data_IF_832443067166
#
_entry.id   IF_832443067166
#
_cell.length_a   1.000
_cell.length_b   1.000
_cell.length_c   1.000
_cell.angle_alpha   90.00
_cell.angle_beta   90.00
_cell.angle_gamma   90.00
#
_symmetry.space_group_name_H-M   'P 1'
#
loop_
_entity.id
_entity.type
_entity.pdbx_description
1 polymer ?
#
# COMPACT_ATOMS: atom_id res chain seq x y z
N UNK A 1 -6.73 62.76 -3.18
CA UNK A 1 -5.89 61.36 -3.62
C UNK A 1 -4.55 61.56 -2.00
N UNK A 2 -4.78 61.00 -0.84
CA UNK A 2 -3.76 60.52 0.34
C UNK A 2 -4.35 59.33 1.50
N UNK A 3 -5.58 58.48 -0.05
CA UNK A 3 -5.38 56.91 1.31
C UNK A 3 -4.59 55.85 0.78
N UNK A 4 -4.25 56.37 -0.30
CA UNK A 4 -3.30 55.02 -0.62
C UNK A 4 -2.16 54.65 -0.65
N UNK A 5 -1.42 55.59 -0.24
CA UNK A 5 -0.31 55.51 0.38
C UNK A 5 0.72 55.31 1.15
N UNK A 6 -0.98 55.21 2.25
CA UNK A 6 -0.61 55.22 4.04
C UNK A 6 -0.97 53.16 4.08
N UNK A 7 -1.44 52.75 2.59
CA UNK A 7 -1.94 51.12 2.91
C UNK A 7 -1.09 50.21 2.29
N UNK A 8 -0.09 51.11 1.33
CA UNK A 8 1.21 50.18 0.90
C UNK A 8 2.20 50.61 1.44
N UNK A 9 2.66 51.30 2.65
CA UNK A 9 3.18 51.47 3.80
C UNK A 9 3.05 50.44 5.01
N UNK A 10 1.73 50.05 5.37
CA UNK A 10 1.58 49.16 6.23
C UNK A 10 1.97 47.89 5.50
N UNK A 11 1.31 47.46 4.41
CA UNK A 11 1.67 46.17 3.78
C UNK A 11 3.39 45.93 3.27
N UNK A 12 4.40 47.15 3.27
CA UNK A 12 5.71 46.88 3.23
C UNK A 12 6.08 46.24 4.27
N UNK A 13 5.67 47.30 5.66
CA UNK A 13 6.07 47.05 6.64
C UNK A 13 5.81 45.40 7.41
N UNK A 14 4.35 44.88 6.99
CA UNK A 14 3.99 43.55 7.85
C UNK A 14 4.79 42.31 6.60
N UNK A 15 5.47 42.38 5.42
CA UNK A 15 6.25 41.82 4.43
C UNK A 15 7.61 41.96 5.09
N UNK A 16 8.39 43.27 5.67
CA UNK A 16 9.08 42.89 6.22
C UNK A 16 9.43 42.51 7.86
N UNK A 17 8.53 42.71 8.24
CA UNK A 17 8.00 41.58 9.37
C UNK A 17 7.95 40.10 9.59
N UNK A 18 7.28 40.03 8.58
CA UNK A 18 7.33 38.23 8.52
C UNK A 18 9.04 38.12 7.93
N UNK A 19 9.46 38.84 6.86
CA UNK A 19 10.75 38.51 6.07
C UNK A 19 11.53 38.43 7.45
N UNK A 20 11.77 39.25 8.77
CA UNK A 20 12.81 39.53 9.79
C UNK A 20 12.20 38.14 10.57
N UNK A 21 10.60 37.31 11.02
CA UNK A 21 10.35 37.18 11.29
C UNK A 21 10.88 34.86 10.82
N UNK A 22 10.84 35.46 9.74
CA UNK A 22 11.43 33.58 9.01
C UNK A 22 12.35 33.57 9.74
N UNK A 23 13.60 34.35 9.16
CA UNK A 23 14.95 33.95 10.07
C UNK A 23 15.23 33.05 11.07
N UNK A 24 15.59 31.68 10.75
CA UNK A 24 16.22 30.46 11.69
C UNK A 24 17.27 30.80 12.07
N UNK A 25 17.54 30.42 13.60
CA UNK A 25 18.92 30.62 14.33
C UNK A 25 19.86 30.27 13.61
N UNK A 26 19.96 29.43 12.38
CA UNK A 26 21.02 28.76 12.31
C UNK A 26 21.92 29.87 11.33
N UNK A 27 21.25 31.16 10.80
CA UNK A 27 21.98 31.65 9.80
C UNK A 27 22.38 32.95 11.22
N UNK A 28 22.51 33.08 12.19
CA UNK A 28 23.19 34.32 13.30
C UNK A 28 24.35 33.11 13.77
N UNK A 29 25.29 32.74 13.33
CA UNK A 29 26.59 31.83 13.83
C UNK A 29 27.55 33.07 14.93
N UNK A 30 27.20 34.33 14.81
CA UNK A 30 28.34 34.92 15.29
C UNK A 30 28.15 36.14 16.34
N UNK A 31 27.01 36.45 16.47
CA UNK A 31 26.56 38.03 17.30
C UNK A 31 26.10 38.08 18.71
N UNK A 32 25.45 37.39 19.65
CA UNK A 32 25.41 37.52 20.74
C UNK A 32 25.01 35.71 21.62
N UNK A 33 25.64 35.26 23.16
CA UNK A 33 25.54 34.86 23.61
C UNK A 33 23.99 34.64 23.91
N UNK A 34 23.84 35.47 24.28
CA UNK A 34 22.64 36.00 25.34
C UNK A 34 20.81 36.07 24.36
N UNK A 35 20.71 35.72 22.92
CA UNK A 35 20.11 35.59 22.42
C UNK A 35 19.33 34.23 22.06
N UNK A 36 20.93 33.04 21.57
CA UNK A 36 20.45 31.81 21.60
C UNK A 36 19.32 30.77 21.85
N UNK A 37 18.75 31.31 23.70
CA UNK A 37 18.00 30.91 24.00
C UNK A 37 16.73 30.69 23.91
N UNK A 38 16.25 32.19 23.05
CA UNK A 38 15.54 32.34 22.73
C UNK A 38 15.02 31.90 21.17
N UNK A 39 16.14 32.19 20.33
CA UNK A 39 15.88 31.60 18.93
C UNK A 39 15.63 29.92 19.02
N UNK A 40 16.28 28.96 19.53
CA UNK A 40 16.41 27.80 19.77
C UNK A 40 14.52 27.12 20.46
N UNK A 41 14.10 28.06 21.02
CA UNK A 41 12.96 27.95 21.96
C UNK A 41 11.94 28.21 20.85
N UNK A 42 11.96 29.24 19.74
CA UNK A 42 11.05 29.21 18.66
C UNK A 42 11.17 27.73 17.56
N UNK A 43 12.33 27.46 17.92
CA UNK A 43 12.42 26.58 16.63
C UNK A 43 11.85 25.25 17.16
N UNK A 44 12.01 25.22 18.25
CA UNK A 44 11.66 24.07 19.14
C UNK A 44 9.66 24.01 19.04
N UNK A 45 8.77 25.29 19.36
CA UNK A 45 7.79 25.24 18.84
C UNK A 45 7.43 24.87 17.59
N UNK A 46 8.17 25.52 16.40
CA UNK A 46 8.41 25.07 15.32
C UNK A 46 8.13 23.59 14.80
N UNK A 47 9.00 22.89 15.75
CA UNK A 47 8.88 21.50 15.06
C UNK A 47 8.03 20.68 16.41
N UNK A 48 7.26 21.22 17.46
CA UNK A 48 6.53 20.92 18.00
C UNK A 48 4.73 20.70 17.29
N UNK A 49 4.44 22.20 16.28
CA UNK A 49 3.67 22.17 15.84
C UNK A 49 3.70 21.28 14.22
N UNK A 50 4.62 21.32 13.64
CA UNK A 50 5.57 20.29 12.76
C UNK A 50 4.87 18.97 13.31
N UNK A 51 5.43 18.43 14.05
CA UNK A 51 4.87 16.79 14.95
C UNK A 51 3.59 17.02 15.05
N UNK A 52 3.14 17.97 15.57
CA UNK A 52 1.17 17.69 15.68
C UNK A 52 0.73 17.62 14.04
N UNK A 53 1.42 18.65 13.05
CA UNK A 53 0.57 18.03 11.47
C UNK A 53 1.03 17.06 11.39
N UNK A 54 2.28 16.38 11.31
CA UNK A 54 2.59 14.88 10.79
C UNK A 54 1.76 13.58 11.30
N UNK A 55 1.20 14.23 12.73
CA UNK A 55 0.42 13.19 13.41
C UNK A 55 -0.93 12.95 12.84
N UNK A 56 -1.34 14.23 12.48
CA UNK A 56 -2.63 14.62 11.92
C UNK A 56 -2.63 13.76 10.48
N UNK A 57 -1.95 14.04 9.89
CA UNK A 57 -1.48 13.43 8.50
C UNK A 57 -1.79 12.02 8.57
N UNK A 58 -0.68 11.55 9.15
CA UNK A 58 -0.90 10.08 9.90
C UNK A 58 -1.44 9.00 9.97
N UNK A 59 -2.20 9.49 11.52
CA UNK A 59 -3.43 8.80 12.03
C UNK A 59 -4.79 9.60 11.41
N UNK A 60 -4.85 10.81 10.98
CA UNK A 60 -6.25 11.39 10.53
C UNK A 60 -6.85 10.44 9.60
N UNK A 61 -6.57 9.77 8.64
CA UNK A 61 -7.23 8.60 7.79
C UNK A 61 -7.26 7.65 8.50
N UNK A 62 -6.85 6.84 9.22
CA UNK A 62 -7.15 5.84 9.72
C UNK A 62 -7.72 5.61 11.19
N UNK A 63 -8.75 4.80 10.44
CA UNK A 63 -9.66 4.05 11.94
C UNK A 63 -9.80 2.89 12.23
N UNK A 64 -10.15 2.53 13.74
CA UNK A 64 -9.97 1.43 14.22
C UNK A 64 -10.83 0.71 13.37
N UNK A 65 -12.03 0.83 12.88
CA UNK A 65 -12.61 0.23 11.61
C UNK A 65 -11.66 -0.51 10.61
N UNK A 66 -10.68 -0.37 10.14
CA UNK A 66 -9.79 -0.16 8.89
C UNK A 66 -9.05 -1.85 9.20
N UNK A 67 -8.64 -2.36 10.12
CA UNK A 67 -8.45 -3.57 10.56
C UNK A 67 -9.57 -4.85 10.53
N UNK A 68 -10.88 -4.34 11.03
CA UNK A 68 -12.06 -4.93 11.55
C UNK A 68 -12.29 -5.58 9.61
N UNK A 69 -12.30 -4.50 9.16
CA UNK A 69 -12.67 -4.87 7.30
C UNK A 69 -11.65 -6.19 6.85
N UNK A 70 -10.45 -5.58 7.00
CA UNK A 70 -9.30 -6.61 6.32
C UNK A 70 -9.41 -8.26 7.00
N UNK A 71 -9.99 -8.08 8.30
CA UNK A 71 -9.92 -9.46 8.87
C UNK A 71 -11.22 -10.78 8.52
N UNK A 72 -12.18 -9.39 8.19
CA UNK A 72 -13.31 -10.11 8.03
C UNK A 72 -13.02 -10.63 6.36
N UNK A 73 -12.58 -9.47 5.60
CA UNK A 73 -12.49 -10.03 3.62
C UNK A 73 -11.36 -11.33 4.07
N UNK A 74 -10.57 -11.52 4.57
CA UNK A 74 -9.42 -12.45 4.75
C UNK A 74 -10.64 -13.95 5.31
N UNK A 75 -10.84 -13.93 6.24
CA UNK A 75 -11.15 -14.78 6.92
C UNK A 75 -12.57 -15.58 5.80
N UNK A 76 -13.48 -14.93 5.54
CA UNK A 76 -14.24 -15.02 4.38
C UNK A 76 -13.29 -16.00 3.00
N UNK A 77 -12.51 -15.44 2.68
CA UNK A 77 -11.91 -16.23 1.22
C UNK A 77 -11.15 -17.28 2.23
N UNK A 78 -10.16 -17.16 3.52
CA UNK A 78 -9.30 -18.01 3.70
C UNK A 78 -10.28 -19.26 4.60
N UNK A 79 -11.45 -19.58 5.13
CA UNK A 79 -12.24 -20.09 6.37
C UNK A 79 -13.38 -20.48 5.20
N UNK A 80 -13.69 -20.27 4.33
CA UNK A 80 -14.99 -20.58 3.48
C UNK A 80 -14.18 -21.89 2.66
N UNK A 81 -14.91 -23.02 3.33
CA UNK A 81 -14.98 -24.64 3.12
C UNK A 81 -15.18 -24.34 1.56
N UNK A 82 -15.30 -25.65 0.87
CA UNK A 82 -15.36 -25.89 -0.57
C UNK A 82 -15.29 -27.57 -0.42
N UNK A 83 -16.23 -27.72 -1.54
CA UNK A 83 -16.12 -28.98 -1.77
C UNK A 83 -15.12 -30.03 -2.89
N UNK A 84 -13.70 -30.58 -2.63
CA UNK A 84 -12.90 -30.80 -2.92
C UNK A 84 -13.38 -32.20 -4.29
N UNK A 85 -12.81 -32.21 -5.17
CA UNK A 85 -12.85 -33.51 -6.24
C UNK A 85 -13.23 -34.91 -5.60
N UNK A 86 -12.56 -34.95 -4.48
CA UNK A 86 -12.75 -36.16 -3.65
C UNK A 86 -13.47 -36.01 -2.77
N UNK A 87 -14.43 -35.11 -2.48
CA UNK A 87 -15.81 -35.65 -1.64
C UNK A 87 -15.08 -34.68 -0.37
N UNK A 88 -14.63 -34.52 -0.01
CA UNK A 88 -13.53 -33.58 1.63
C UNK A 88 -14.08 -32.14 1.31
N UNK A 89 -14.56 -31.63 2.33
CA UNK A 89 -14.72 -29.93 3.06
C UNK A 89 -13.13 -29.47 3.13
N UNK A 90 -12.51 -28.90 2.14
CA UNK A 90 -11.27 -28.25 2.74
C UNK A 90 -11.39 -26.95 2.51
N UNK A 91 -10.71 -26.23 3.48
CA UNK A 91 -10.41 -24.34 2.65
C UNK A 91 -8.76 -23.93 1.71
N UNK A 92 -8.98 -23.08 1.77
CA UNK A 92 -8.29 -22.53 0.77
C UNK A 92 -6.55 -22.61 1.64
N UNK A 93 -6.27 -22.85 2.48
CA UNK A 93 -5.10 -23.41 3.05
C UNK A 93 -4.40 -24.72 3.12
N UNK A 94 -5.41 -25.57 3.06
CA UNK A 94 -4.97 -26.72 2.34
C UNK A 94 -4.93 -27.47 1.14
N UNK A 95 -5.38 -26.49 0.25
CA UNK A 95 -5.71 -26.87 -1.17
C UNK A 95 -4.25 -26.98 -2.13
N UNK A 96 -3.93 -28.12 -2.71
CA UNK A 96 -2.25 -28.46 -2.80
C UNK A 96 -2.54 -28.99 -4.74
N UNK A 97 -3.64 -28.90 -5.29
CA UNK A 97 -4.20 -29.36 -6.25
C UNK A 97 -4.34 -28.60 -7.66
N UNK A 98 -4.13 -27.99 -8.99
CA UNK A 98 -4.94 -27.09 -9.33
C UNK A 98 -5.97 -27.62 -9.59
N UNK A 99 -6.51 -28.72 -9.37
CA UNK A 99 -7.97 -28.78 -10.14
C UNK A 99 -8.84 -28.50 -8.91
N UNK A 100 -8.56 -28.76 -8.29
CA UNK A 100 -9.37 -28.06 -6.24
C UNK A 100 -8.78 -26.73 -6.32
N UNK A 101 -8.02 -25.64 -7.01
CA UNK A 101 -7.79 -24.46 -7.11
C UNK A 101 -8.88 -23.83 -8.13
N UNK A 102 -9.00 -24.43 -9.47
CA UNK A 102 -10.11 -24.07 -10.13
C UNK A 102 -11.62 -24.15 -9.29
N UNK A 103 -11.98 -25.46 -8.78
CA UNK A 103 -13.26 -25.62 -7.63
C UNK A 103 -13.38 -24.15 -6.90
N UNK A 104 -12.15 -24.09 -6.19
CA UNK A 104 -12.21 -22.88 -5.50
C UNK A 104 -12.27 -21.64 -5.93
N UNK A 105 -12.06 -21.13 -6.96
CA UNK A 105 -12.14 -20.13 -7.79
C UNK A 105 -14.07 -19.72 -7.85
N UNK A 106 -14.34 -20.88 -8.46
CA UNK A 106 -15.62 -20.90 -9.07
C UNK A 106 -16.72 -20.91 -7.89
N UNK A 107 -16.35 -21.96 -6.91
CA UNK A 107 -17.60 -21.88 -5.83
C UNK A 107 -17.57 -20.98 -5.16
N UNK A 108 -16.67 -20.60 -4.61
CA UNK A 108 -16.06 -20.03 -3.45
C UNK A 108 -15.66 -18.04 -3.87
N UNK A 109 -15.15 -18.22 -4.42
CA UNK A 109 -14.40 -16.52 -4.84
C UNK A 109 -15.67 -15.49 -5.85
N UNK A 110 -16.18 -16.71 -6.94
CA UNK A 110 -17.46 -16.10 -7.29
C UNK A 110 -18.52 -16.12 -6.68
N UNK A 111 -19.09 -17.09 -5.45
CA UNK A 111 -19.71 -16.14 -4.44
C UNK A 111 -19.54 -15.52 -3.35
N UNK A 112 -18.63 -15.20 -3.24
CA UNK A 112 -18.12 -14.18 -2.15
C UNK A 112 -17.74 -12.72 -2.60
N UNK A 113 -17.86 -12.50 -4.44
CA UNK A 113 -17.99 -11.69 -4.92
C UNK A 113 -19.36 -11.40 -5.88
N UNK A 114 -20.20 -12.30 -6.14
CA UNK A 114 -20.87 -11.56 -6.87
C UNK A 114 -22.57 -11.58 -6.16
N UNK A 115 -22.54 -12.41 -5.01
CA UNK A 115 -23.30 -12.51 -3.98
C UNK A 115 -23.38 -11.13 -2.53
N UNK A 116 -25.00 -10.77 -3.32
CA UNK A 116 -24.96 -8.99 -2.13
C UNK A 116 -25.47 -9.80 -0.99
N UNK A 117 -25.77 -10.57 -0.36
CA UNK A 117 -26.12 -11.03 0.93
C UNK A 117 -25.18 -11.05 1.38
N UNK A 118 -24.11 -11.68 1.26
CA UNK A 118 -22.51 -11.85 2.21
C UNK A 118 -21.94 -10.52 2.47
N UNK A 119 -22.18 -9.13 1.47
CA UNK A 119 -21.39 -8.51 1.54
C UNK A 119 -22.42 -7.41 1.04
N UNK A 120 -23.40 -6.78 2.00
CA UNK A 120 -24.74 -6.00 1.97
C UNK A 120 -24.01 -4.49 1.79
N UNK A 121 -22.68 -4.51 2.69
CA UNK A 121 -22.10 -3.01 2.88
C UNK A 121 -20.77 -2.41 2.11
N UNK A 122 -20.42 -3.27 1.47
CA UNK A 122 -19.38 -3.00 0.38
C UNK A 122 -19.84 -2.92 -0.87
N UNK A 123 -19.51 -2.02 -1.95
CA UNK A 123 -19.31 -2.16 -3.22
C UNK A 123 -17.89 -2.63 -3.24
N UNK A 124 -18.38 -3.34 -4.69
CA UNK A 124 -17.15 -4.05 -5.75
C UNK A 124 -17.25 -3.42 -6.67
N UNK A 125 -15.57 -2.78 -6.94
CA UNK A 125 -15.13 -1.51 -8.34
C UNK A 125 -15.05 -2.58 -9.50
N UNK A 126 -15.36 -2.65 -10.73
CA UNK A 126 -14.81 -3.40 -11.62
C UNK A 126 -15.43 -5.15 -11.75
N UNK A 127 -14.26 -5.25 -12.43
CA UNK A 127 -14.45 -7.09 -12.44
C UNK A 127 -13.42 -7.27 -12.52
N UNK A 128 -12.85 -8.70 -11.56
CA UNK A 128 -11.41 -9.08 -10.82
C UNK A 128 -10.83 -9.65 -12.38
N UNK A 129 -9.56 -9.06 -12.36
CA UNK A 129 -8.76 -10.02 -13.10
C UNK A 129 -7.78 -11.21 -12.39
N UNK A 130 -7.86 -12.50 -13.40
CA UNK A 130 -6.99 -13.76 -13.37
C UNK A 130 -5.54 -13.07 -14.07
N UNK A 131 -4.63 -13.71 -12.87
CA UNK A 131 -3.37 -13.22 -14.05
C UNK A 131 -2.68 -14.86 -13.60
N UNK A 132 -1.67 -15.48 -14.68
CA UNK A 132 -1.04 -16.44 -15.30
C UNK A 132 0.48 -15.94 -15.69
N UNK A 133 1.55 -16.56 -14.95
CA UNK A 133 2.66 -17.06 -15.07
C UNK A 133 2.98 -18.12 -15.56
N UNK A 134 3.59 -18.24 -16.67
CA UNK A 134 4.18 -19.50 -17.51
C UNK A 134 5.77 -19.73 -17.72
N UNK A 135 6.17 -20.66 -17.28
CA UNK A 135 7.85 -21.29 -17.96
C UNK A 135 7.54 -22.18 -18.92
N UNK A 136 8.39 -21.23 -20.22
CA UNK A 136 8.96 -22.28 -21.56
C UNK A 136 9.09 -23.10 -21.52
N UNK A 137 8.38 -23.76 -22.35
CA UNK A 137 9.28 -25.80 -22.89
C UNK A 137 10.62 -25.78 -22.56
N UNK A 138 11.47 -26.77 -21.97
CA UNK A 138 12.61 -27.26 -22.45
C UNK A 138 14.07 -26.39 -22.19
N UNK A 139 12.86 -26.08 -20.80
CA UNK A 139 14.25 -24.81 -20.13
C UNK A 139 14.98 -25.10 -19.55
N UNK A 140 14.41 -26.32 -19.29
CA UNK A 140 16.05 -28.02 -18.24
C UNK A 140 16.13 -28.80 -18.99
N UNK A 141 17.46 -29.32 -19.05
CA UNK A 141 18.06 -30.97 -19.33
C UNK A 141 17.75 -31.48 -18.66
N UNK A 142 17.02 -33.18 -18.67
CA UNK A 142 16.86 -34.23 -18.10
C UNK A 142 18.14 -34.71 -18.14
N UNK A 143 18.73 -35.79 -17.24
CA UNK A 143 19.63 -36.42 -16.96
C UNK A 143 19.44 -37.42 -18.21
N UNK A 144 20.82 -38.02 -18.76
CA UNK A 144 21.12 -38.70 -20.12
C UNK A 144 20.26 -40.22 -20.26
N UNK A 145 19.95 -40.40 -19.10
CA UNK A 145 19.43 -41.98 -18.84
C UNK A 145 17.89 -41.36 -19.17
N UNK A 146 17.12 -40.32 -18.87
CA UNK A 146 15.62 -40.32 -18.95
C UNK A 146 15.40 -39.47 -20.11
N UNK A 147 15.94 -38.64 -20.98
CA UNK A 147 16.07 -37.91 -22.53
C UNK A 147 15.13 -38.84 -23.22
N UNK A 148 14.75 -40.09 -23.10
CA UNK A 148 13.95 -41.04 -23.78
C UNK A 148 12.33 -40.96 -23.42
N UNK A 149 12.30 -40.60 -22.14
CA UNK A 149 11.80 -40.63 -21.45
C UNK A 149 10.24 -39.04 -21.01
N UNK A 150 11.60 -37.89 -20.95
CA UNK A 150 10.60 -36.39 -20.50
C UNK A 150 11.14 -36.13 -21.98
N UNK A 151 10.53 -35.80 -22.30
CA UNK A 151 10.41 -34.53 -24.18
C UNK A 151 10.82 -33.24 -23.67
N UNK A 152 9.80 -32.98 -22.58
CA UNK A 152 9.73 -31.39 -22.51
C UNK A 152 9.77 -31.69 -20.82
N UNK A 153 10.58 -30.10 -20.04
CA UNK A 153 11.08 -30.01 -19.06
C UNK A 153 10.95 -28.60 -18.62
N UNK A 154 9.98 -28.01 -17.52
CA UNK A 154 10.00 -26.92 -16.99
C UNK A 154 10.62 -26.56 -15.88
N UNK A 155 11.46 -25.80 -15.95
CA UNK A 155 12.87 -25.32 -14.52
C UNK A 155 12.05 -24.15 -13.72
N UNK A 156 12.11 -24.02 -12.88
CA UNK A 156 12.26 -22.91 -11.16
C UNK A 156 12.15 -21.94 -12.09
N UNK A 157 10.78 -20.99 -11.91
CA UNK A 157 10.51 -19.62 -12.59
C UNK A 157 12.09 -18.79 -12.58
N UNK A 158 12.20 -18.19 -13.57
CA UNK A 158 13.35 -17.15 -13.75
C UNK A 158 12.49 -15.89 -14.43
N UNK A 159 12.75 -15.12 -14.58
CA UNK A 159 12.84 -13.89 -15.19
C UNK A 159 13.11 -13.80 -17.11
N UNK A 160 14.38 -14.33 -16.71
CA UNK A 160 14.67 -14.81 -18.13
C UNK A 160 14.69 -16.33 -19.33
N UNK A 161 13.55 -16.91 -18.27
CA UNK A 161 12.73 -18.38 -18.83
C UNK A 161 11.61 -18.03 -19.08
N UNK A 162 10.55 -16.63 -18.82
CA UNK A 162 9.24 -16.71 -18.71
C UNK A 162 8.83 -16.80 -20.17
N UNK A 163 7.96 -17.81 -20.08
CA UNK A 163 7.19 -17.46 -21.65
C UNK A 163 6.48 -16.31 -21.63
N UNK A 164 6.77 -16.02 -23.14
CA UNK A 164 6.53 -14.65 -23.59
C UNK A 164 5.73 -14.46 -25.09
N UNK A 165 4.94 -15.49 -24.93
CA UNK A 165 4.24 -16.20 -26.33
C UNK A 165 2.66 -16.60 -26.14
#
# INVERSE_FOLDING_TARGET
>A
TKPIDSFVRSEKNFEHAMENLWKTGDEFRFSAEDLYPIFVLRDFVVYLIFLVVVMLITFGPRGPADNFYSEVVRRLVTNSSYNSSLGQEMSLADTQSATDMWTFIIEVLCMILYDKTLVSNSIYFGAPRLRQIRVRGKTCTPAPMFQSLYIDCADYYSESIEDKE
#
